data_IF_622263445823
#
_entry.id   IF_622263445823
#
_cell.length_a   1.000
_cell.length_b   1.000
_cell.length_c   1.000
_cell.angle_alpha   90.00
_cell.angle_beta   90.00
_cell.angle_gamma   90.00
#
_symmetry.space_group_name_H-M   'P 1'
#
loop_
_entity.id
_entity.type
_entity.pdbx_description
1 polymer ?
#
# COMPACT_ATOMS: atom_id res chain seq x y z
N UNK A 1 -29.69 -1.79 27.00
CA UNK A 1 -28.83 -0.39 27.35
C UNK A 1 -29.12 0.63 25.99
N UNK A 2 -29.05 1.75 26.39
CA UNK A 2 -28.98 2.73 25.30
C UNK A 2 -28.15 2.81 24.80
N UNK A 3 -28.56 3.11 22.77
CA UNK A 3 -27.60 2.72 22.05
C UNK A 3 -26.77 4.40 22.31
N UNK A 4 -25.06 4.25 21.71
CA UNK A 4 -25.10 5.32 21.59
C UNK A 4 -25.27 6.71 21.11
N UNK A 5 -25.49 7.80 21.05
CA UNK A 5 -26.08 8.74 20.33
C UNK A 5 -24.84 8.90 18.56
N UNK A 6 -23.78 8.56 18.86
CA UNK A 6 -23.06 8.88 17.78
C UNK A 6 -22.02 7.57 17.18
N UNK A 7 -22.41 7.83 15.84
CA UNK A 7 -21.41 6.27 15.29
C UNK A 7 -21.02 6.99 14.33
N UNK A 8 -19.42 6.07 14.26
CA UNK A 8 -18.50 5.65 12.68
C UNK A 8 -18.58 4.78 11.71
N UNK A 9 -19.20 4.89 10.40
CA UNK A 9 -19.04 4.06 9.59
C UNK A 9 -18.03 3.41 9.35
N UNK A 10 -17.53 2.11 9.30
CA UNK A 10 -16.15 1.73 9.19
C UNK A 10 -16.16 1.15 7.71
N UNK A 11 -15.07 1.49 6.95
CA UNK A 11 -15.20 1.26 5.22
C UNK A 11 -15.93 -0.25 5.07
N UNK A 12 -16.04 -1.40 5.85
CA UNK A 12 -16.63 -2.82 5.34
C UNK A 12 -17.69 -1.94 5.51
N UNK A 13 -18.69 -1.03 5.43
CA UNK A 13 -19.95 -0.62 5.67
C UNK A 13 -20.18 0.29 4.55
N UNK A 14 -19.12 0.78 3.93
CA UNK A 14 -19.42 1.76 2.55
C UNK A 14 -20.72 1.77 1.97
N UNK A 15 -20.60 0.64 1.47
CA UNK A 15 -22.12 -0.06 0.47
C UNK A 15 -23.08 0.16 1.25
N UNK A 16 -23.41 0.25 2.97
CA UNK A 16 -24.52 0.51 3.60
C UNK A 16 -24.50 2.01 3.75
N UNK A 17 -23.87 2.44 4.29
CA UNK A 17 -23.39 4.14 4.44
C UNK A 17 -23.00 5.05 3.55
N UNK A 18 -23.43 4.80 2.35
CA UNK A 18 -23.60 5.28 1.19
C UNK A 18 -22.51 6.26 1.07
N UNK A 19 -21.23 6.20 1.57
CA UNK A 19 -20.47 6.80 1.31
C UNK A 19 -19.96 7.95 2.40
N UNK A 20 -20.74 8.19 3.28
CA UNK A 20 -20.68 8.80 4.93
C UNK A 20 -20.27 7.97 5.52
N UNK A 21 -19.43 8.79 6.51
CA UNK A 21 -18.20 8.26 7.82
C UNK A 21 -19.28 8.38 8.97
N UNK A 22 -19.51 9.70 9.46
CA UNK A 22 -20.29 10.03 10.47
C UNK A 22 -21.84 10.34 10.64
N UNK A 23 -22.49 9.63 11.67
CA UNK A 23 -24.19 9.68 11.56
C UNK A 23 -24.52 9.98 13.37
N UNK A 24 -25.43 10.34 13.44
CA UNK A 24 -26.36 10.84 14.92
C UNK A 24 -27.15 9.67 14.29
N UNK A 25 -27.70 9.06 15.65
CA UNK A 25 -29.06 8.34 16.26
C UNK A 25 -29.85 9.12 16.41
N UNK A 26 -31.14 9.14 15.05
CA UNK A 26 -32.27 9.89 15.45
C UNK A 26 -33.23 8.90 16.29
N UNK A 27 -32.86 7.42 16.10
CA UNK A 27 -33.87 6.70 17.29
C UNK A 27 -33.98 5.34 16.55
N UNK A 28 -34.49 4.20 17.85
CA UNK A 28 -34.84 3.13 17.22
C UNK A 28 -36.05 3.01 16.61
N UNK A 29 -36.51 1.69 15.67
CA UNK A 29 -37.65 0.95 15.26
C UNK A 29 -37.50 -0.58 14.79
N UNK A 30 -38.70 -0.93 14.87
CA UNK A 30 -38.76 -2.25 14.88
C UNK A 30 -38.73 -2.80 16.74
N UNK A 31 -39.27 -4.81 16.47
CA UNK A 31 -39.32 -5.34 17.55
C UNK A 31 -38.60 -6.18 17.26
N UNK A 32 -38.31 -6.90 18.57
CA UNK A 32 -37.09 -8.14 18.64
C UNK A 32 -36.04 -8.62 17.82
N UNK A 33 -36.08 -9.20 17.11
CA UNK A 33 -35.03 -9.75 15.76
C UNK A 33 -34.73 -7.88 14.46
N UNK A 34 -36.26 -7.52 14.33
CA UNK A 34 -36.03 -6.75 13.23
C UNK A 34 -36.05 -5.44 13.94
N UNK A 35 -35.13 -5.38 15.06
CA UNK A 35 -34.96 -4.00 15.85
C UNK A 35 -33.97 -3.32 14.93
N UNK A 36 -34.04 -2.11 14.47
CA UNK A 36 -32.67 -1.35 13.72
C UNK A 36 -32.85 0.02 14.68
N UNK A 37 -31.52 0.87 14.34
CA UNK A 37 -31.18 2.12 14.47
C UNK A 37 -31.69 2.91 13.51
N UNK A 38 -32.22 4.46 13.21
CA UNK A 38 -32.28 5.27 11.95
C UNK A 38 -30.86 6.33 12.31
N UNK A 39 -30.37 6.25 11.87
CA UNK A 39 -28.49 7.11 11.57
C UNK A 39 -29.26 8.29 10.95
N UNK A 40 -28.63 9.65 10.72
CA UNK A 40 -28.70 10.76 10.07
C UNK A 40 -26.97 10.92 9.73
N UNK A 41 -27.03 11.24 8.11
CA UNK A 41 -25.27 11.27 8.03
C UNK A 41 -25.07 13.05 8.79
N UNK A 42 -23.84 13.43 9.16
CA UNK A 42 -23.87 14.40 9.95
C UNK A 42 -23.51 15.69 8.96
N UNK A 43 -22.80 15.17 7.76
CA UNK A 43 -21.89 16.17 7.05
C UNK A 43 -23.56 16.47 5.91
N UNK A 44 -24.26 15.52 5.65
CA UNK A 44 -25.37 16.25 4.85
C UNK A 44 -27.00 15.75 5.91
N UNK A 45 -27.62 16.99 5.88
CA UNK A 45 -28.68 16.65 6.69
C UNK A 45 -30.01 16.22 5.74
N UNK A 46 -30.62 14.75 6.28
CA UNK A 46 -31.71 14.01 5.24
C UNK A 46 -30.87 13.08 4.91
N UNK A 47 -29.86 13.18 4.70
CA UNK A 47 -29.31 11.27 4.23
C UNK A 47 -29.66 10.57 5.48
N UNK A 48 -30.52 9.69 5.53
CA UNK A 48 -30.99 8.85 6.58
C UNK A 48 -30.61 7.15 6.11
N UNK A 49 -30.49 6.83 7.14
CA UNK A 49 -30.15 4.69 6.97
C UNK A 49 -30.91 4.37 7.85
N UNK A 50 -31.34 2.89 7.75
CA UNK A 50 -32.24 1.94 8.45
C UNK A 50 -30.84 1.21 8.76
N UNK A 51 -30.66 0.94 9.97
CA UNK A 51 -29.01 -0.36 10.39
C UNK A 51 -29.74 -1.28 11.48
N UNK A 52 -29.27 -2.11 10.92
CA UNK A 52 -30.02 -3.34 11.70
C UNK A 52 -29.04 -3.47 13.26
N UNK A 53 -29.60 -3.71 14.17
CA UNK A 53 -28.53 -3.86 15.29
C UNK A 53 -27.83 -5.04 15.80
N UNK A 54 -27.73 -5.65 14.94
CA UNK A 54 -27.29 -6.98 14.87
C UNK A 54 -25.85 -6.36 14.00
N UNK A 55 -26.20 -5.44 12.78
CA UNK A 55 -24.86 -5.03 12.15
C UNK A 55 -24.03 -3.91 12.78
N UNK A 56 -25.18 -3.18 13.26
CA UNK A 56 -24.72 -1.54 14.18
C UNK A 56 -23.42 -2.35 15.47
N UNK A 57 -23.65 -3.73 16.19
CA UNK A 57 -23.07 -3.59 17.06
C UNK A 57 -21.60 -4.99 16.14
N UNK A 58 -21.29 -5.28 14.87
CA UNK A 58 -20.28 -5.61 14.71
C UNK A 58 -19.34 -4.45 14.54
N UNK A 59 -18.21 -4.58 15.10
CA UNK A 59 -17.66 -3.15 15.16
C UNK A 59 -16.30 -2.99 13.92
N UNK A 60 -16.70 -4.46 12.85
CA UNK A 60 -16.14 -4.07 12.06
C UNK A 60 -16.63 -2.95 10.61
N UNK A 61 -18.47 -3.40 10.91
CA UNK A 61 -18.54 -2.30 10.00
C UNK A 61 -19.21 -1.04 11.20
N UNK A 62 -19.72 -0.76 12.33
CA UNK A 62 -19.61 0.78 13.31
C UNK A 62 -18.93 0.73 14.00
N UNK A 63 -18.46 2.23 14.48
CA UNK A 63 -17.71 2.00 16.22
C UNK A 63 -18.78 3.08 16.89
N UNK A 64 -18.81 3.19 17.99
CA UNK A 64 -19.77 3.99 18.73
C UNK A 64 -18.64 5.45 18.82
N UNK A 65 -19.60 6.46 18.60
CA UNK A 65 -18.70 7.64 19.13
C UNK A 65 -17.95 7.82 17.55
N UNK A 66 -17.62 9.14 17.39
CA UNK A 66 -17.08 10.18 16.26
C UNK A 66 -15.66 9.80 16.55
N UNK A 67 -15.06 8.66 15.18
CA UNK A 67 -13.74 8.37 15.44
C UNK A 67 -12.87 9.18 14.74
N UNK A 68 -11.67 10.02 15.18
CA UNK A 68 -11.10 10.90 13.97
C UNK A 68 -11.02 10.23 13.00
N UNK A 69 -10.33 10.97 12.18
CA UNK A 69 -9.24 10.36 10.88
C UNK A 69 -8.47 9.77 11.03
N UNK A 70 -7.42 10.04 12.16
CA UNK A 70 -6.30 10.24 13.07
C UNK A 70 -6.35 8.22 13.26
N UNK A 71 -7.51 7.72 13.81
CA UNK A 71 -7.70 6.28 13.79
C UNK A 71 -7.57 5.37 12.94
N UNK A 72 -7.81 6.01 11.72
CA UNK A 72 -7.58 5.33 10.36
C UNK A 72 -6.16 5.57 9.97
N UNK A 73 -5.34 4.53 9.89
CA UNK A 73 -3.74 4.86 9.64
C UNK A 73 -3.32 5.35 8.31
N UNK A 74 -3.04 6.65 8.83
CA UNK A 74 -2.43 7.44 7.14
C UNK A 74 -1.68 6.66 6.23
N UNK A 75 -2.07 6.36 4.96
CA UNK A 75 -1.61 6.09 3.44
C UNK A 75 -0.43 6.21 3.79
N UNK A 76 0.67 5.69 3.63
CA UNK A 76 2.16 5.87 3.20
C UNK A 76 2.39 5.91 1.69
N UNK A 77 2.79 7.27 1.47
CA UNK A 77 3.15 7.46 -0.02
C UNK A 77 4.42 7.34 -0.20
N UNK A 78 5.52 5.98 -1.16
CA UNK A 78 6.52 5.90 -0.88
C UNK A 78 7.11 6.03 -2.58
N UNK A 79 7.68 7.16 -2.87
CA UNK A 79 8.61 7.73 -4.04
C UNK A 79 9.27 5.64 -4.19
N UNK A 80 9.60 6.09 -5.32
CA UNK A 80 10.19 4.79 -5.88
C UNK A 80 11.45 5.36 -7.24
N UNK A 81 12.79 5.31 -7.02
CA UNK A 81 13.97 4.95 -7.42
C UNK A 81 14.22 3.25 -8.56
N UNK A 82 14.23 3.55 -9.49
CA UNK A 82 14.95 2.35 -9.96
C UNK A 82 16.11 2.77 -10.44
N UNK A 83 17.47 2.03 -10.35
CA UNK A 83 18.63 2.42 -10.47
C UNK A 83 18.92 0.85 -11.41
N UNK A 84 19.51 1.49 -13.07
CA UNK A 84 20.31 0.55 -13.98
C UNK A 84 21.51 1.65 -14.46
N UNK A 85 22.81 0.76 -14.28
CA UNK A 85 24.06 1.23 -14.74
C UNK A 85 24.08 2.81 -13.39
N UNK A 86 23.81 2.51 -12.30
CA UNK A 86 23.67 4.03 -11.79
C UNK A 86 22.79 5.24 -11.86
N UNK A 87 22.06 5.29 -12.76
CA UNK A 87 21.01 6.08 -12.95
C UNK A 87 19.96 5.60 -12.93
N UNK A 88 18.77 6.83 -12.62
CA UNK A 88 17.30 6.75 -12.19
C UNK A 88 16.52 6.04 -13.76
N UNK A 89 16.28 5.19 -13.77
CA UNK A 89 15.40 4.73 -14.87
C UNK A 89 13.68 4.30 -14.40
N UNK A 90 13.20 4.05 -15.23
CA UNK A 90 11.71 3.18 -15.49
C UNK A 90 12.16 2.28 -16.59
N UNK A 91 11.60 1.48 -16.40
CA UNK A 91 10.88 0.09 -17.15
C UNK A 91 9.53 0.20 -17.67
N UNK A 92 9.28 -0.48 -18.73
CA UNK A 92 7.84 -0.32 -19.11
C UNK A 92 7.52 -1.87 -18.71
N UNK A 93 6.97 -2.07 -17.68
CA UNK A 93 6.15 -3.24 -17.57
C UNK A 93 7.85 -4.43 -17.23
N UNK A 94 8.50 -3.88 -16.55
CA UNK A 94 10.08 -4.79 -16.59
C UNK A 94 10.69 -5.08 -17.89
N UNK A 95 10.50 -4.54 -18.93
CA UNK A 95 11.16 -4.88 -19.81
C UNK A 95 12.29 -4.17 -20.12
N UNK A 96 13.52 -4.52 -20.13
CA UNK A 96 15.04 -3.98 -20.10
C UNK A 96 15.53 -3.45 -21.79
N UNK A 97 14.43 -3.97 -22.50
CA UNK A 97 14.67 -3.27 -23.45
C UNK A 97 13.46 -1.98 -24.01
N UNK A 98 13.23 -1.32 -23.28
CA UNK A 98 12.24 -0.25 -22.78
C UNK A 98 12.01 0.55 -21.96
N UNK A 99 13.39 0.99 -21.68
CA UNK A 99 14.35 1.75 -20.52
C UNK A 99 14.07 3.57 -21.00
N UNK A 100 13.53 4.37 -20.63
CA UNK A 100 13.18 5.68 -19.76
C UNK A 100 14.23 6.57 -18.34
N UNK A 101 14.94 7.10 -19.30
CA UNK A 101 15.96 7.69 -18.12
C UNK A 101 15.29 8.78 -17.73
N UNK A 102 15.50 8.87 -16.35
CA UNK A 102 14.69 10.17 -15.62
C UNK A 102 16.36 11.22 -15.05
N UNK A 103 17.34 10.74 -14.42
CA UNK A 103 18.05 11.57 -14.22
C UNK A 103 19.39 10.66 -14.02
N UNK A 104 20.48 11.56 -13.97
CA UNK A 104 21.94 10.79 -13.99
C UNK A 104 22.61 10.95 -12.97
N UNK A 105 21.46 11.57 -11.96
CA UNK A 105 22.41 11.70 -10.08
C UNK A 105 20.95 11.24 -9.19
N UNK A 106 20.97 10.34 -9.25
CA UNK A 106 19.99 9.37 -8.26
C UNK A 106 19.84 10.05 -6.59
N UNK A 107 20.93 10.61 -6.19
CA UNK A 107 21.44 11.46 -4.88
C UNK A 107 20.39 12.48 -5.14
N UNK A 108 20.50 13.26 -5.91
CA UNK A 108 20.04 14.48 -6.21
C UNK A 108 18.21 14.27 -5.87
N UNK A 109 18.02 13.30 -6.96
CA UNK A 109 16.66 12.42 -7.16
C UNK A 109 16.07 12.18 -5.60
N UNK A 110 16.71 11.44 -4.61
CA UNK A 110 15.83 11.24 -3.50
C UNK A 110 16.14 12.27 -2.63
N UNK A 111 16.95 13.13 -2.69
CA UNK A 111 17.07 14.49 -1.74
C UNK A 111 15.77 15.53 -2.20
N UNK A 112 15.61 14.98 -3.52
CA UNK A 112 14.17 15.94 -4.16
C UNK A 112 13.21 15.26 -3.86
N UNK A 113 13.09 14.55 -3.49
CA UNK A 113 11.37 13.51 -3.24
C UNK A 113 11.61 13.92 -1.40
N UNK A 114 12.81 13.41 -0.25
CA UNK A 114 12.80 13.89 0.61
C UNK A 114 12.47 15.26 0.99
N UNK A 115 12.64 16.49 0.80
CA UNK A 115 12.43 17.50 0.40
C UNK A 115 10.70 17.77 0.23
N UNK A 116 10.26 17.11 -0.62
CA UNK A 116 8.70 17.48 -1.29
C UNK A 116 8.06 16.31 -0.06
N UNK A 117 8.37 16.26 0.70
CA UNK A 117 7.87 15.37 2.35
C UNK A 117 7.82 14.19 2.44
N UNK A 118 8.28 13.16 1.24
CA UNK A 118 8.48 11.56 1.57
C UNK A 118 9.00 11.65 2.97
N UNK A 119 8.18 10.23 3.31
CA UNK A 119 8.36 9.94 4.77
C UNK A 119 9.02 8.20 4.31
N UNK A 120 9.61 7.95 3.89
CA UNK A 120 10.60 6.61 3.18
C UNK A 120 10.72 6.77 1.82
N UNK A 121 11.86 6.03 1.35
CA UNK A 121 12.52 5.77 -0.15
C UNK A 121 12.13 4.56 -0.42
N UNK A 122 11.81 4.17 -1.79
CA UNK A 122 11.90 3.04 -2.25
C UNK A 122 13.10 2.83 -3.41
N UNK A 123 14.15 2.16 -3.34
CA UNK A 123 14.92 1.30 -4.40
C UNK A 123 14.71 0.96 -5.05
N UNK A 124 14.90 0.10 -6.09
CA UNK A 124 15.27 -1.23 -7.13
C UNK A 124 16.36 -1.27 -7.68
N UNK A 125 17.49 -2.15 -7.44
CA UNK A 125 18.66 -2.53 -8.03
C UNK A 125 18.00 -3.10 -8.88
N UNK A 126 18.23 -2.92 -10.56
CA UNK A 126 17.77 -3.24 -11.43
C UNK A 126 19.23 -4.25 -12.06
N UNK A 127 19.86 -3.79 -11.74
CA UNK A 127 21.13 -4.95 -11.78
C UNK A 127 21.43 -5.93 -11.39
N UNK A 128 21.49 -5.36 -10.22
CA UNK A 128 20.81 -6.65 -8.55
C UNK A 128 20.21 -7.68 -9.37
N UNK A 129 19.02 -7.37 -9.68
CA UNK A 129 17.64 -8.06 -9.90
C UNK A 129 18.04 -9.12 -11.28
N UNK A 130 18.35 -8.43 -11.91
CA UNK A 130 18.84 -9.32 -13.18
C UNK A 130 20.08 -10.19 -12.91
N UNK A 131 21.00 -9.91 -12.71
CA UNK A 131 22.07 -10.46 -12.73
C UNK A 131 22.67 -11.16 -11.19
N UNK A 132 22.24 -10.81 -10.25
CA UNK A 132 22.39 -11.23 -9.01
C UNK A 132 23.44 -10.47 -8.33
N UNK A 133 24.29 -9.48 -9.53
CA UNK A 133 25.76 -8.84 -8.60
C UNK A 133 25.41 -7.26 -7.97
N UNK A 134 26.18 -7.06 -7.44
CA UNK A 134 25.88 -5.50 -6.58
C UNK A 134 26.64 -4.18 -7.21
N UNK A 135 25.84 -4.20 -8.50
CA UNK A 135 26.76 -3.10 -9.53
C UNK A 135 26.72 -1.79 -9.12
N UNK A 136 25.46 -1.42 -8.05
CA UNK A 136 24.60 -0.09 -7.84
C UNK A 136 25.06 0.49 -6.39
N UNK A 137 26.05 -0.49 -5.81
CA UNK A 137 26.10 -0.65 -4.36
C UNK A 137 27.29 1.03 -3.77
N UNK A 138 27.91 1.46 -4.48
CA UNK A 138 27.95 2.91 -4.36
C UNK A 138 26.85 3.57 -4.47
N UNK A 139 26.23 3.45 -5.23
CA UNK A 139 24.88 4.63 -5.47
C UNK A 139 24.13 4.07 -4.16
N UNK A 140 23.87 3.34 -3.88
CA UNK A 140 22.74 3.16 -2.96
C UNK A 140 23.20 3.57 -1.50
N UNK A 141 24.41 3.15 -1.36
CA UNK A 141 25.11 3.50 0.06
C UNK A 141 25.55 5.35 -0.09
N UNK A 142 25.52 5.89 -1.35
CA UNK A 142 25.40 7.60 -1.51
C UNK A 142 23.81 7.68 -1.08
N UNK A 143 22.86 7.75 -1.72
CA UNK A 143 21.92 7.73 -1.12
C UNK A 143 21.49 7.32 0.27
N UNK A 144 21.56 6.49 1.01
CA UNK A 144 21.35 5.95 1.74
C UNK A 144 21.79 7.43 3.09
N UNK A 145 23.33 7.58 2.90
CA UNK A 145 23.91 8.37 3.63
C UNK A 145 23.61 9.59 3.88
N UNK A 146 22.90 10.40 2.43
CA UNK A 146 22.61 11.88 1.80
C UNK A 146 21.03 11.89 2.75
N UNK A 147 20.58 10.43 2.79
CA UNK A 147 18.77 10.65 3.23
C UNK A 147 18.85 10.98 5.13
N UNK A 148 17.71 11.48 5.51
CA UNK A 148 17.37 11.70 6.81
C UNK A 148 16.23 10.51 7.10
N UNK A 149 15.51 10.27 6.04
CA UNK A 149 14.18 9.56 5.79
C UNK A 149 14.69 7.79 6.19
N UNK A 150 14.20 6.96 6.06
CA UNK A 150 14.04 5.37 6.22
C UNK A 150 14.54 4.82 4.73
N UNK A 151 15.37 4.57 3.99
CA UNK A 151 15.45 3.74 2.65
C UNK A 151 14.98 2.27 2.45
N UNK A 152 14.66 1.66 1.51
CA UNK A 152 13.88 0.59 1.48
C UNK A 152 14.65 -0.31 0.02
N UNK A 153 15.19 -1.60 -0.09
CA UNK A 153 15.81 -1.76 -0.96
C UNK A 153 15.56 -3.14 -1.57
N UNK A 154 14.44 -2.94 -3.23
CA UNK A 154 14.69 -4.86 -4.02
C UNK A 154 15.88 -4.72 -4.75
N UNK A 155 15.32 -5.89 -4.92
CA UNK A 155 16.56 -6.12 -6.32
C UNK A 155 18.11 -6.86 -5.98
N UNK A 156 18.08 -8.39 -6.68
CA UNK A 156 19.48 -9.06 -6.54
C UNK A 156 19.89 -9.50 -4.67
N UNK A 157 18.55 -9.20 -4.01
CA UNK A 157 18.93 -9.69 -2.32
C UNK A 157 18.58 -11.06 -2.63
N UNK A 158 19.85 -12.27 -2.46
CA UNK A 158 19.25 -13.75 -2.60
C UNK A 158 19.84 -14.20 -1.50
N UNK A 159 20.77 -13.59 -0.68
CA UNK A 159 21.49 -14.51 0.32
C UNK A 159 21.26 -13.99 1.81
N UNK A 160 21.52 -14.61 2.85
CA UNK A 160 21.36 -13.84 4.62
C UNK A 160 22.21 -13.09 4.31
N UNK A 161 23.67 -13.20 3.81
CA UNK A 161 24.94 -12.06 3.97
C UNK A 161 24.53 -11.25 3.23
N UNK A 162 23.80 -11.53 2.03
CA UNK A 162 23.60 -9.98 1.32
C UNK A 162 22.72 -9.01 1.80
N UNK A 163 21.62 -9.68 2.89
CA UNK A 163 20.66 -8.97 3.07
C UNK A 163 21.63 -8.18 4.75
N UNK A 164 22.17 -9.03 5.33
CA UNK A 164 22.55 -7.78 6.58
C UNK A 164 23.75 -7.11 6.32
N UNK A 165 24.54 -7.62 4.82
CA UNK A 165 25.38 -6.49 4.89
C UNK A 165 24.84 -5.09 4.39
N UNK A 166 23.26 -4.83 3.41
CA UNK A 166 22.47 -3.60 3.12
C UNK A 166 22.16 -3.08 4.38
N UNK A 167 21.59 -3.94 5.27
CA UNK A 167 20.63 -3.57 6.49
C UNK A 167 21.92 -3.27 7.30
N UNK A 168 23.30 -3.57 7.48
CA UNK A 168 24.87 -3.15 8.23
C UNK A 168 25.15 -1.81 7.31
N UNK A 169 24.70 -1.38 6.46
CA UNK A 169 24.69 -0.56 5.22
C UNK A 169 24.46 0.84 5.77
N UNK A 170 23.44 0.81 6.73
CA UNK A 170 22.27 1.77 6.75
C UNK A 170 20.74 1.45 6.39
N UNK A 171 20.27 0.55 5.57
CA UNK A 171 19.08 0.61 5.03
C UNK A 171 18.00 0.49 5.77
N UNK A 172 17.28 0.56 6.02
CA UNK A 172 15.99 0.24 7.19
C UNK A 172 15.19 -0.76 6.52
N UNK A 173 15.06 -1.09 5.12
CA UNK A 173 14.18 -2.37 5.20
C UNK A 173 14.95 -3.18 4.08
N UNK A 174 14.64 -4.20 3.88
CA UNK A 174 15.42 -4.86 2.47
C UNK A 174 14.00 -5.82 2.18
N UNK A 175 13.91 -6.07 0.50
CA UNK A 175 12.95 -6.48 -0.17
C UNK A 175 13.27 -8.23 -0.53
N UNK A 176 12.52 -8.53 -0.47
CA UNK A 176 12.73 -10.42 -0.76
C UNK A 176 11.66 -10.84 -1.68
N UNK A 177 12.10 -10.72 -2.80
CA UNK A 177 11.05 -11.48 -3.53
C UNK A 177 11.25 -12.91 -4.32
N UNK A 178 11.62 -13.22 -5.32
CA UNK A 178 12.47 -14.63 -5.91
C UNK A 178 12.36 -15.22 -4.40
N UNK A 179 13.20 -15.02 -3.57
CA UNK A 179 13.45 -15.58 -2.37
C UNK A 179 13.02 -16.36 -1.51
N UNK A 180 11.43 -15.64 -1.41
CA UNK A 180 10.62 -15.51 -0.48
C UNK A 180 10.03 -17.29 -1.64
N UNK A 181 9.93 -17.84 -2.69
CA UNK A 181 9.16 -18.59 -3.36
C UNK A 181 10.53 -19.94 -3.00
N UNK A 182 11.47 -19.62 -4.00
CA UNK A 182 12.75 -20.58 -3.56
C UNK A 182 13.09 -21.02 -2.13
N UNK A 183 13.45 -20.00 -1.04
CA UNK A 183 13.62 -20.53 -0.08
C UNK A 183 13.00 -19.53 1.08
N UNK A 184 11.42 -19.64 1.60
CA UNK A 184 10.77 -19.15 2.15
C UNK A 184 11.78 -19.34 3.68
N UNK A 185 12.04 -20.41 4.22
CA UNK A 185 12.62 -20.59 5.18
C UNK A 185 13.88 -19.52 6.02
N UNK A 186 14.52 -18.82 4.99
CA UNK A 186 15.85 -17.74 5.03
C UNK A 186 15.04 -16.94 5.18
N UNK A 187 13.91 -16.17 4.50
CA UNK A 187 12.97 -15.10 4.39
C UNK A 187 12.63 -15.33 6.16
N UNK A 188 12.35 -16.47 6.92
CA UNK A 188 11.76 -16.65 8.23
C UNK A 188 12.74 -16.44 9.33
N UNK A 189 14.15 -16.71 9.32
CA UNK A 189 15.31 -16.90 9.79
C UNK A 189 15.87 -15.39 9.59
N UNK A 190 15.53 -14.53 8.26
CA UNK A 190 15.59 -12.89 8.45
C UNK A 190 14.82 -12.37 8.83
N UNK A 191 14.08 -12.77 8.78
CA UNK A 191 12.98 -11.96 9.77
C UNK A 191 12.52 -12.46 11.69
N UNK A 192 13.13 -12.97 12.15
CA UNK A 192 13.03 -13.16 13.28
C UNK A 192 14.65 -12.44 13.73
N UNK A 193 15.58 -12.63 12.97
CA UNK A 193 16.89 -11.88 13.42
C UNK A 193 16.84 -10.44 13.46
N UNK A 194 15.78 -9.63 12.73
CA UNK A 194 15.81 -8.72 12.02
C UNK A 194 14.31 -7.82 12.00
N UNK A 195 13.53 -8.19 13.25
CA UNK A 195 12.30 -7.85 13.49
C UNK A 195 11.83 -6.59 12.59
N UNK A 196 10.47 -6.26 11.81
CA UNK A 196 10.35 -5.14 11.38
C UNK A 196 11.30 -4.45 9.91
N UNK A 197 12.26 -5.22 9.63
CA UNK A 197 13.18 -4.79 8.67
C UNK A 197 13.23 -5.67 7.26
N UNK A 198 12.21 -6.63 7.03
CA UNK A 198 12.12 -7.42 6.56
C UNK A 198 11.16 -7.65 5.82
N UNK A 199 10.75 -7.83 4.39
CA UNK A 199 9.81 -7.16 3.80
C UNK A 199 9.38 -8.25 2.42
N UNK A 200 8.58 -8.62 2.28
CA UNK A 200 8.27 -9.49 0.68
C UNK A 200 7.66 -8.69 -0.09
N UNK A 201 8.52 -9.29 -1.40
CA UNK A 201 7.73 -8.59 -2.63
C UNK A 201 7.40 -10.28 -3.20
N UNK A 202 5.83 -9.55 -4.08
CA UNK A 202 5.12 -9.99 -4.83
C UNK A 202 4.51 -9.67 -5.84
N UNK A 203 5.16 -10.08 -6.77
CA UNK A 203 4.97 -9.28 -8.12
C UNK A 203 4.14 -10.72 -8.67
N UNK A 204 3.24 -9.92 -9.75
CA UNK A 204 2.13 -11.01 -9.84
C UNK A 204 1.21 -10.81 -11.34
N UNK A 205 0.74 -11.49 -12.05
CA UNK A 205 0.47 -11.46 -13.31
C UNK A 205 -0.82 -11.92 -13.19
N UNK A 206 -1.87 -12.03 -13.36
CA UNK A 206 -3.40 -13.19 -13.52
C UNK A 206 -2.98 -13.74 -12.21
N UNK A 207 -2.81 -13.17 -11.06
CA UNK A 207 -2.80 -13.74 -9.74
C UNK A 207 -1.63 -15.06 -9.58
N UNK A 208 -0.69 -15.03 -10.72
CA UNK A 208 0.35 -15.99 -10.38
C UNK A 208 1.70 -15.27 -9.70
N UNK A 209 2.32 -15.56 -9.30
CA UNK A 209 3.98 -14.87 -8.73
C UNK A 209 4.49 -14.91 -9.98
N UNK A 210 5.03 -14.20 -10.20
CA UNK A 210 6.46 -13.83 -11.15
C UNK A 210 7.62 -14.07 -10.34
N UNK A 211 8.77 -14.64 -10.97
CA UNK A 211 9.99 -14.65 -10.38
C UNK A 211 11.34 -13.99 -11.34
N UNK A 212 12.44 -13.73 -10.65
CA UNK A 212 13.72 -13.67 -11.62
C UNK A 212 13.23 -11.86 -12.56
N UNK A 213 13.11 -11.48 -11.71
CA UNK A 213 13.05 -9.80 -12.37
C UNK A 213 11.50 -10.09 -13.09
N UNK A 214 10.28 -10.82 -13.10
CA UNK A 214 9.10 -11.35 -14.03
C UNK A 214 9.56 -11.96 -15.17
N UNK A 215 10.39 -12.81 -15.30
CA UNK A 215 10.98 -13.18 -16.73
C UNK A 215 10.68 -14.97 -16.25
N UNK A 216 10.24 -15.11 -15.22
CA UNK A 216 9.35 -16.50 -15.06
C UNK A 216 8.16 -16.87 -14.19
N UNK A 217 6.90 -17.08 -15.25
CA UNK A 217 6.30 -17.11 -13.66
C UNK A 217 5.64 -18.55 -13.21
N UNK A 218 5.34 -18.64 -11.72
CA UNK A 218 5.86 -19.87 -10.94
C UNK A 218 4.01 -19.84 -11.10
N UNK A 219 3.95 -21.16 -10.53
CA UNK A 219 2.48 -21.62 -10.48
C UNK A 219 1.92 -21.77 -8.87
N UNK A 220 2.46 -20.74 -8.12
CA UNK A 220 1.74 -20.39 -7.08
C UNK A 220 1.62 -18.53 -6.77
N UNK A 221 0.15 -19.19 -6.26
CA UNK A 221 -0.70 -18.22 -6.48
C UNK A 221 -0.42 -16.69 -4.95
N UNK A 222 -0.82 -15.72 -5.70
CA UNK A 222 -0.29 -14.40 -4.67
C UNK A 222 -0.49 -14.17 -3.53
N UNK A 223 -2.06 -14.73 -3.26
CA UNK A 223 -2.63 -14.70 -2.10
C UNK A 223 -1.68 -16.00 -0.80
N UNK A 224 -1.31 -17.23 -1.97
CA UNK A 224 -1.61 -18.24 -0.89
C UNK A 224 -0.03 -17.91 -0.18
N UNK A 225 1.30 -17.37 -0.67
CA UNK A 225 2.62 -16.66 -0.86
C UNK A 225 1.90 -15.81 0.41
N UNK A 226 1.72 -14.81 0.54
CA UNK A 226 0.66 -14.11 1.64
C UNK A 226 0.60 -14.44 2.81
N UNK A 227 -0.11 -15.29 2.75
CA UNK A 227 -1.20 -16.31 3.70
C UNK A 227 0.43 -17.39 4.61
N UNK A 228 1.29 -17.31 3.85
CA UNK A 228 2.65 -17.86 4.14
C UNK A 228 3.34 -17.17 4.67
N UNK A 229 3.45 -16.09 4.86
CA UNK A 229 4.14 -14.97 5.44
C UNK A 229 3.53 -14.47 6.19
N UNK A 230 1.81 -14.11 6.98
CA UNK A 230 1.34 -13.79 7.28
C UNK A 230 1.56 -14.01 9.20
N UNK A 231 2.12 -15.10 9.43
CA UNK A 231 2.61 -15.33 10.68
C UNK A 231 4.58 -15.05 11.12
N UNK A 232 5.28 -14.63 9.90
CA UNK A 232 6.51 -14.77 9.52
C UNK A 232 7.11 -13.96 10.15
N UNK A 233 6.67 -12.93 10.95
CA UNK A 233 7.10 -11.46 11.24
C UNK A 233 7.86 -10.34 10.36
N UNK A 234 7.28 -10.66 8.91
CA UNK A 234 7.79 -9.47 7.74
C UNK A 234 7.52 -8.07 8.42
N UNK A 235 7.59 -7.39 8.26
CA UNK A 235 7.23 -6.18 8.35
C UNK A 235 6.31 -5.98 7.21
N UNK A 236 5.99 -5.95 6.44
CA UNK A 236 5.11 -6.11 4.90
C UNK A 236 5.55 -6.68 3.98
N UNK A 237 4.03 -6.91 3.11
CA UNK A 237 4.29 -7.44 1.89
C UNK A 237 3.74 -5.86 0.87
N UNK A 238 4.71 -6.15 -0.36
CA UNK A 238 4.34 -4.98 -1.71
C UNK A 238 4.14 -6.22 -2.66
N UNK A 239 2.82 -5.92 -2.79
CA UNK A 239 2.06 -6.18 -3.66
C UNK A 239 1.91 -5.76 -5.21
N UNK A 240 2.80 -6.03 -6.18
CA UNK A 240 2.83 -5.18 -7.26
C UNK A 240 2.03 -6.02 -8.87
N UNK A 241 0.95 -5.33 -8.96
CA UNK A 241 0.04 -5.85 -10.38
C UNK A 241 1.57 -5.83 -11.82
N UNK A 242 2.15 -6.78 -11.97
CA UNK A 242 3.02 -6.23 -13.10
C UNK A 242 2.36 -5.97 -14.36
N UNK A 243 1.14 -6.52 -14.67
CA UNK A 243 -0.03 -6.32 -15.85
C UNK A 243 -0.07 -4.67 -16.18
N UNK A 244 -0.03 -3.81 -14.69
CA UNK A 244 -0.96 -2.45 -14.65
C UNK A 244 0.79 -1.29 -14.16
N UNK A 245 2.21 -2.06 -13.99
CA UNK A 245 3.10 -1.47 -13.37
C UNK A 245 3.72 -0.59 -14.72
N UNK A 246 4.47 0.47 -14.58
CA UNK A 246 4.76 1.55 -15.29
C UNK A 246 3.40 2.41 -16.79
N UNK A 247 2.13 1.48 -16.44
CA UNK A 247 1.14 2.22 -17.33
C UNK A 247 0.25 3.22 -17.19
N UNK A 248 0.45 3.46 -15.73
CA UNK A 248 -0.54 4.41 -15.41
C UNK A 248 -2.02 4.77 -15.69
N UNK A 249 -2.36 3.23 -15.60
CA UNK A 249 -4.09 3.05 -15.92
C UNK A 249 -4.53 2.90 -14.54
N UNK A 250 -4.24 2.85 -13.14
CA UNK A 250 -4.81 2.72 -12.35
C UNK A 250 -4.04 1.50 -11.50
N UNK A 251 -4.60 1.38 -10.34
CA UNK A 251 -4.30 0.61 -9.75
C UNK A 251 -5.34 -0.75 -9.34
N UNK A 252 -4.61 -1.91 -9.77
CA UNK A 252 -5.17 -3.12 -9.41
C UNK A 252 -6.52 -3.56 -8.09
N UNK A 253 -7.30 -2.71 -7.46
CA UNK A 253 -7.87 -2.46 -6.43
C UNK A 253 -8.60 -4.20 -6.14
N UNK A 254 -8.67 -5.20 -7.10
CA UNK A 254 -9.20 -6.04 -6.62
C UNK A 254 -8.20 -7.05 -6.17
N UNK A 255 -7.24 -7.35 -7.14
CA UNK A 255 -5.75 -7.93 -6.19
C UNK A 255 -5.46 -7.46 -4.80
N UNK A 256 -5.39 -6.13 -5.24
CA UNK A 256 -4.96 -5.45 -3.88
C UNK A 256 -5.83 -6.20 -2.43
N UNK A 257 -7.25 -6.25 -2.35
CA UNK A 257 -8.29 -6.77 -2.12
C UNK A 257 -7.90 -7.78 -1.11
N UNK A 258 -8.16 -8.82 -2.66
CA UNK A 258 -7.48 -10.42 -2.19
C UNK A 258 -6.32 -10.34 -1.36
N UNK A 259 -5.59 -9.55 -1.58
CA UNK A 259 -3.92 -9.63 -0.98
C UNK A 259 -3.90 -9.17 0.59
N UNK A 260 -4.63 -8.06 0.91
CA UNK A 260 -5.01 -7.61 2.36
C UNK A 260 -5.72 -8.45 3.16
N UNK A 261 -7.08 -9.73 1.94
CA UNK A 261 -7.86 -10.32 3.30
C UNK A 261 -6.82 -11.66 3.27
N UNK A 262 -5.95 -12.00 2.60
CA UNK A 262 -5.63 -13.28 3.17
C UNK A 262 -4.31 -12.87 3.69
N UNK A 263 -3.59 -11.85 4.31
CA UNK A 263 -2.61 -11.99 4.86
C UNK A 263 -3.08 -10.83 6.58
N UNK A 264 -2.62 -10.62 7.46
CA UNK A 264 -2.09 -10.06 9.01
C UNK A 264 -1.11 -9.05 8.49
N UNK A 265 -0.25 -9.50 7.56
CA UNK A 265 0.91 -8.49 7.56
C UNK A 265 0.63 -7.20 6.53
N UNK A 266 0.75 -5.57 6.99
CA UNK A 266 0.24 -4.95 5.97
C UNK A 266 0.75 -5.01 4.93
N UNK A 267 -0.03 -4.26 3.62
CA UNK A 267 0.33 -4.27 2.26
C UNK A 267 0.59 -2.88 1.92
N UNK A 268 1.25 -3.30 0.87
CA UNK A 268 2.19 -1.95 0.37
C UNK A 268 1.76 -2.22 -1.20
N UNK A 269 0.95 -1.37 -1.71
CA UNK A 269 0.23 -1.13 -3.27
C UNK A 269 1.44 -0.69 -3.83
N UNK A 270 1.75 -1.61 -5.48
CA UNK A 270 2.83 -1.06 -5.99
C UNK A 270 2.04 -1.66 -7.98
N UNK A 271 2.53 -0.21 -8.84
CA UNK A 271 1.95 -0.58 -10.38
C UNK A 271 0.79 0.59 -10.37
N UNK A 272 0.74 1.05 -11.21
CA UNK A 272 -0.30 1.77 -11.91
C UNK A 272 -0.55 2.63 -12.05
N UNK A 273 -0.17 3.13 -10.69
CA UNK A 273 -0.45 4.72 -9.91
C UNK A 273 -0.15 5.99 -11.11
N UNK A 274 -0.87 6.26 -11.79
CA UNK A 274 -0.94 7.49 -12.58
C UNK A 274 -1.41 8.95 -11.91
N UNK A 275 -2.78 8.75 -11.30
CA UNK A 275 -2.89 10.00 -11.03
C UNK A 275 -3.27 10.50 -9.38
N UNK A 276 -4.01 11.15 -8.59
CA UNK A 276 -4.23 11.58 -7.09
C UNK A 276 -5.85 10.43 -7.47
N UNK A 277 -6.40 10.68 -7.97
CA UNK A 277 -7.63 9.66 -7.67
C UNK A 277 -7.61 8.49 -7.68
N UNK A 278 -6.37 7.43 -7.79
CA UNK A 278 -5.94 6.43 -8.01
C UNK A 278 -5.09 5.67 -6.76
N UNK A 279 -4.60 7.35 -5.98
CA UNK A 279 -3.87 6.60 -4.79
C UNK A 279 -5.51 7.52 -3.58
N UNK A 280 -6.41 7.99 -4.17
CA UNK A 280 -7.29 7.81 -3.10
C UNK A 280 -7.87 6.79 -3.43
N UNK A 281 -8.37 6.05 -4.57
CA UNK A 281 -9.41 4.65 -4.64
C UNK A 281 -8.32 3.59 -3.36
N UNK A 282 -7.39 3.70 -2.85
CA UNK A 282 -6.37 2.69 -2.46
C UNK A 282 -6.91 2.84 -0.52
N UNK A 283 -7.85 4.38 -0.37
CA UNK A 283 -8.25 4.96 0.85
C UNK A 283 -9.25 3.66 1.12
N UNK A 284 -10.08 2.96 0.29
CA UNK A 284 -11.12 2.10 -0.01
C UNK A 284 -10.67 1.18 0.79
N UNK A 285 -9.35 0.62 0.58
CA UNK A 285 -9.20 -1.00 1.12
C UNK A 285 -8.15 -0.89 1.96
N UNK A 286 -8.35 0.43 2.78
CA UNK A 286 -6.73 0.61 3.72
C UNK A 286 -7.57 -0.14 4.96
N UNK A 287 -8.27 -0.18 5.80
CA UNK A 287 -9.13 -0.83 6.83
C UNK A 287 -8.98 -2.69 6.74
N UNK A 288 -9.19 -2.92 5.04
CA UNK A 288 -8.63 -4.53 5.16
C UNK A 288 -7.00 -4.17 4.91
N UNK A 289 -6.05 -3.52 5.39
CA UNK A 289 -4.55 -3.59 5.56
C UNK A 289 -3.54 -3.18 5.04
N UNK A 290 -3.94 -2.77 3.48
CA UNK A 290 -3.41 -1.85 2.74
C UNK A 290 -3.02 -0.35 3.07
N UNK A 291 -1.78 0.17 3.33
CA UNK A 291 -1.29 1.04 4.39
C UNK A 291 -0.05 1.92 3.91
N UNK A 292 0.25 1.45 2.64
CA UNK A 292 1.17 2.35 1.71
C UNK A 292 0.96 2.12 0.43
N UNK A 293 1.62 3.22 -0.57
CA UNK A 293 1.15 2.91 -1.72
C UNK A 293 2.86 3.54 -2.26
N UNK A 294 3.65 2.60 -3.21
CA UNK A 294 4.52 3.14 -4.44
C UNK A 294 4.35 3.56 -5.65
N UNK A 295 5.07 4.82 -5.23
CA UNK A 295 4.43 5.74 -6.36
C UNK A 295 6.30 6.17 -7.22
N UNK A 296 6.59 5.60 -9.05
CA UNK A 296 7.26 5.61 -9.28
C UNK A 296 7.25 6.13 -10.42
N UNK A 297 6.75 6.54 -11.66
CA UNK A 297 6.64 7.00 -13.29
C UNK A 297 5.73 8.28 -12.86
N UNK A 298 4.42 8.39 -12.05
CA UNK A 298 3.84 9.46 -12.27
C UNK A 298 4.27 10.46 -11.46
N UNK A 299 4.76 10.36 -10.38
CA UNK A 299 5.88 11.62 -9.99
C UNK A 299 7.15 11.88 -10.86
N UNK A 300 7.50 11.42 -11.68
CA UNK A 300 8.54 11.81 -12.69
C UNK A 300 8.35 12.32 -13.43
N UNK A 301 6.69 11.70 -13.83
CA UNK A 301 6.11 12.63 -15.28
C UNK A 301 4.96 14.10 -15.04
N UNK A 302 5.48 14.42 -13.43
CA UNK A 302 4.30 15.19 -13.06
C UNK A 302 2.79 14.94 -12.59
N UNK A 303 2.22 14.00 -13.20
CA UNK A 303 0.81 13.45 -13.11
C UNK A 303 0.26 13.43 -11.43
N UNK A 304 1.14 13.00 -10.78
CA UNK A 304 0.98 13.06 -9.13
C UNK A 304 1.95 14.33 -8.50
N UNK A 305 1.51 14.83 -7.98
CA UNK A 305 2.36 16.05 -7.18
C UNK A 305 2.72 15.21 -5.71
N UNK A 306 3.45 15.28 -5.11
CA UNK A 306 3.80 14.33 -3.99
C UNK A 306 3.23 15.28 -2.72
N UNK A 307 3.43 16.48 -2.80
CA UNK A 307 3.14 17.34 -1.88
C UNK A 307 1.74 17.10 -1.86
N UNK A 308 0.87 17.16 -2.40
CA UNK A 308 -0.65 16.91 -2.91
C UNK A 308 -1.27 16.04 -2.37
N UNK A 309 -0.80 14.74 -3.05
CA UNK A 309 -0.87 13.10 -2.18
C UNK A 309 -0.75 13.30 -1.21
N UNK A 310 0.69 13.32 -0.05
CA UNK A 310 0.72 13.45 1.21
C UNK A 310 -0.54 14.16 2.05
N UNK A 311 -1.00 15.10 1.68
CA UNK A 311 -1.74 16.13 2.21
C UNK A 311 -3.23 15.52 2.01
N UNK A 312 -3.42 14.80 0.66
CA UNK A 312 -4.57 14.09 0.58
C UNK A 312 -4.94 12.88 1.24
N UNK A 313 -3.89 12.37 1.79
CA UNK A 313 -3.86 11.05 2.64
C UNK A 313 -3.61 11.10 3.57
N UNK A 314 -2.93 12.21 4.13
CA UNK A 314 -2.30 12.28 5.55
C UNK A 314 -3.13 12.00 6.90
N UNK A 315 -3.06 11.93 7.81
CA UNK A 315 -3.55 12.37 9.27
C UNK A 315 -4.35 13.26 9.46
N UNK A 316 -4.25 14.23 8.35
CA UNK A 316 -4.52 15.76 8.71
C UNK A 316 -5.54 16.31 7.64
N UNK A 317 -6.18 14.92 6.93
CA UNK A 317 -6.96 14.89 5.74
C UNK A 317 -8.36 15.50 5.47
N UNK A 318 -9.29 16.18 5.48
CA UNK A 318 -10.48 17.32 5.47
C UNK A 318 -11.22 16.36 5.21
N UNK A 319 -11.72 15.30 4.24
CA UNK A 319 -12.47 14.56 3.68
C UNK A 319 -12.86 13.35 4.21
N UNK A 320 -14.37 14.00 4.80
CA UNK A 320 -15.03 12.63 5.41
C UNK A 320 -15.64 11.41 4.94
N UNK A 321 -15.38 11.93 2.89
CA UNK A 321 -16.30 11.30 2.08
C UNK A 321 -15.37 10.75 0.88
N UNK A 322 -15.14 9.54 0.57
CA UNK A 322 -14.60 9.21 -0.30
C UNK A 322 -15.54 8.82 -1.62
N UNK A 323 -16.34 9.86 -1.94
CA UNK A 323 -17.28 9.98 -3.27
C UNK A 323 -16.95 9.32 -4.41
N UNK A 324 -17.50 8.57 -4.43
CA UNK A 324 -18.03 7.42 -5.55
C UNK A 324 -19.14 8.80 -5.84
N UNK A 325 -19.53 8.93 -7.01
CA UNK A 325 -20.66 10.18 -7.61
C UNK A 325 -21.88 9.66 -6.81
N UNK A 326 -22.90 10.66 -6.81
CA UNK A 326 -24.29 10.49 -6.59
C UNK A 326 -25.26 9.66 -6.74
N UNK A 327 -25.35 8.38 -6.59
CA UNK A 327 -26.31 7.47 -6.52
C UNK A 327 -27.13 7.99 -5.96
N UNK A 328 -28.12 9.08 -6.13
CA UNK A 328 -29.50 9.46 -5.58
C UNK A 328 -30.06 7.86 -4.77
N UNK A 329 -29.71 7.65 -3.85
CA UNK A 329 -30.96 6.62 -2.86
C UNK A 329 -32.03 7.36 -2.55
N UNK A 330 -33.11 6.88 -3.57
CA UNK A 330 -34.86 6.89 -3.79
C UNK A 330 -35.06 5.64 -2.75
N UNK A 331 -35.46 5.80 -1.29
CA UNK A 331 -36.02 5.08 -0.08
C UNK A 331 -36.84 4.56 -1.31
#
# INVERSE_FOLDING_TARGET
MKLPQRWTAQPASLGISGGYRHFQLLGEQGKGPERAARLEAVLERGVRLVVPLRDLRDRRLWQPGWQSLRATAAMQIIPAIDLLDGQCVRLHQGDYDQVTRFSSDPVAQALDWQRQGAERLHLVDLDGARTGQPVNDQVIKAITAALSIPVQLGGGVRTAERAEELLAGGLDRVILGTVAIEKPDLVDALASRHPGRVVVGIDAKDGLVATRGWIETSTVQATDLARRFAASGVAAIISTDIATDGTLAGPNLEALRAMAEASSVPVIASGGIGTLEDILSLLTIAPLGVNGVIVGRALYDGTVNLGEALQAVGPERVQDALTSPKRSITV
#
